data_IF_482966106555
#
_entry.id   IF_482966106555
#
_cell.length_a   1.000
_cell.length_b   1.000
_cell.length_c   1.000
_cell.angle_alpha   90.00
_cell.angle_beta   90.00
_cell.angle_gamma   90.00
#
_symmetry.space_group_name_H-M   'P 1'
#
loop_
_entity.id
_entity.type
_entity.pdbx_description
1 polymer ?
#
# COMPACT_ATOMS: atom_id res chain seq x y z
N UNK A 1 -50.29 -33.76 -2.19
CA UNK A 1 -49.13 -33.37 -2.99
C UNK A 1 -48.09 -32.06 -2.56
N UNK A 2 -47.67 -32.34 -2.02
CA UNK A 2 -46.29 -30.63 -1.22
C UNK A 2 -45.78 -29.84 -3.08
N UNK A 3 -46.12 -29.24 -3.81
CA UNK A 3 -45.72 -29.00 -5.13
C UNK A 3 -44.20 -28.36 -4.75
N UNK A 4 -42.96 -28.75 -5.71
CA UNK A 4 -41.54 -28.19 -5.30
C UNK A 4 -41.06 -26.68 -5.07
N UNK A 5 -40.80 -26.77 -3.85
CA UNK A 5 -39.80 -25.37 -3.48
C UNK A 5 -39.29 -25.02 -4.95
N UNK A 6 -39.99 -23.56 -5.43
CA UNK A 6 -39.32 -23.05 -6.32
C UNK A 6 -37.92 -22.71 -6.88
N UNK A 7 -37.25 -23.30 -7.33
CA UNK A 7 -35.66 -23.26 -8.38
C UNK A 7 -35.58 -22.08 -8.66
N UNK A 8 -34.40 -21.60 -8.26
CA UNK A 8 -34.49 -19.93 -9.00
C UNK A 8 -34.58 -19.92 -10.42
N UNK A 9 -35.28 -18.59 -10.85
CA UNK A 9 -35.40 -19.12 -12.16
C UNK A 9 -34.43 -18.18 -13.42
N UNK A 10 -34.17 -19.01 -14.60
CA UNK A 10 -32.70 -18.30 -15.46
C UNK A 10 -33.01 -16.27 -15.13
N UNK A 11 -33.82 -16.02 -15.10
CA UNK A 11 -34.03 -14.38 -15.04
C UNK A 11 -33.59 -14.29 -13.73
N UNK A 12 -33.81 -14.82 -12.55
CA UNK A 12 -33.15 -14.16 -11.06
C UNK A 12 -31.73 -15.06 -10.86
N UNK A 13 -31.48 -15.80 -11.62
CA UNK A 13 -29.79 -15.46 -11.76
C UNK A 13 -29.10 -14.60 -12.87
N UNK A 14 -29.68 -14.17 -13.49
CA UNK A 14 -29.48 -13.25 -14.72
C UNK A 14 -29.00 -12.09 -13.98
N UNK A 15 -30.40 -11.50 -13.16
CA UNK A 15 -30.80 -10.53 -12.40
C UNK A 15 -29.47 -10.46 -11.23
N UNK A 16 -29.70 -11.01 -10.50
CA UNK A 16 -28.55 -11.78 -9.49
C UNK A 16 -27.11 -11.09 -9.89
N UNK A 17 -26.39 -12.07 -11.02
CA UNK A 17 -25.54 -11.05 -11.70
C UNK A 17 -25.00 -9.64 -11.95
N UNK A 18 -26.41 -9.24 -12.56
CA UNK A 18 -25.96 -7.96 -12.73
C UNK A 18 -26.41 -6.84 -11.75
N UNK A 19 -26.51 -7.61 -10.56
CA UNK A 19 -26.67 -6.44 -9.08
C UNK A 19 -24.75 -6.68 -8.81
N UNK A 20 -23.86 -7.81 -9.40
CA UNK A 20 -23.05 -7.88 -8.26
C UNK A 20 -21.90 -7.11 -9.90
N UNK A 21 -22.13 -7.71 -10.24
CA UNK A 21 -21.38 -6.90 -12.01
C UNK A 21 -21.65 -5.23 -11.80
N UNK A 22 -22.82 -4.76 -10.89
CA UNK A 22 -22.60 -3.11 -10.88
C UNK A 22 -21.90 -3.01 -9.58
N UNK A 23 -22.32 -3.56 -8.64
CA UNK A 23 -21.58 -3.62 -7.54
C UNK A 23 -20.75 -4.29 -6.25
N UNK A 24 -19.46 -4.69 -6.50
CA UNK A 24 -18.88 -5.65 -6.17
C UNK A 24 -19.37 -5.69 -4.20
N UNK A 25 -19.91 -4.54 -3.76
CA UNK A 25 -19.78 -5.00 -2.33
C UNK A 25 -21.65 -5.29 -1.90
N UNK A 26 -22.27 -5.58 -2.62
CA UNK A 26 -23.86 -5.46 -2.61
C UNK A 26 -23.96 -6.78 -1.37
N UNK A 27 -24.94 -6.47 -0.55
CA UNK A 27 -24.76 -7.76 0.57
C UNK A 27 -26.13 -8.51 0.25
N UNK A 28 -26.47 -9.78 0.84
CA UNK A 28 -27.22 -10.19 0.11
C UNK A 28 -28.70 -10.53 1.19
N UNK A 29 -28.75 -9.46 1.44
CA UNK A 29 -29.86 -8.42 2.04
C UNK A 29 -30.28 -7.22 1.42
N UNK A 30 -29.35 -6.64 0.22
CA UNK A 30 -29.54 -5.70 -0.68
C UNK A 30 -30.20 -6.45 -2.26
N UNK A 31 -29.76 -7.73 -2.46
CA UNK A 31 -30.16 -8.56 -3.10
C UNK A 31 -31.13 -9.13 -3.11
N UNK A 32 -31.67 -9.46 -2.04
CA UNK A 32 -32.81 -10.18 -1.43
C UNK A 32 -34.07 -8.97 -1.51
N UNK A 33 -34.02 -7.62 -1.41
CA UNK A 33 -34.69 -6.40 -1.12
C UNK A 33 -34.95 -6.20 -2.46
N UNK A 34 -34.00 -6.09 -3.59
CA UNK A 34 -34.47 -5.67 -4.66
C UNK A 34 -34.62 -6.40 -5.62
N UNK A 35 -34.51 -7.24 -5.73
CA UNK A 35 -35.31 -9.10 -6.29
C UNK A 35 -36.08 -9.62 -6.08
N UNK A 36 -36.93 -9.36 -4.66
CA UNK A 36 -37.99 -10.10 -3.84
C UNK A 36 -37.65 -11.46 -3.70
N UNK A 37 -36.68 -11.98 -3.96
CA UNK A 37 -35.50 -13.28 -3.59
C UNK A 37 -35.39 -13.53 -2.30
N UNK A 38 -36.32 -15.05 -2.15
CA UNK A 38 -36.11 -15.41 -0.42
C UNK A 38 -34.41 -15.71 -0.36
N UNK A 39 -33.96 -15.07 0.69
CA UNK A 39 -32.75 -15.48 1.29
C UNK A 39 -31.90 -16.81 0.78
N UNK A 40 -33.07 -17.44 0.68
CA UNK A 40 -32.38 -19.17 0.64
C UNK A 40 -32.24 -19.13 -0.54
N UNK A 41 -32.50 -18.45 -1.23
CA UNK A 41 -32.63 -18.89 -3.19
C UNK A 41 -31.31 -17.93 -3.39
N UNK A 42 -31.10 -16.66 -2.89
CA UNK A 42 -29.90 -15.94 -2.71
C UNK A 42 -28.99 -16.66 -2.57
N UNK A 43 -28.55 -17.44 -1.47
CA UNK A 43 -27.86 -17.97 -1.18
C UNK A 43 -27.20 -18.88 -2.19
N UNK A 44 -28.38 -20.05 -2.73
CA UNK A 44 -27.93 -21.23 -3.97
C UNK A 44 -27.53 -20.13 -5.11
N UNK A 45 -28.13 -19.08 -5.53
CA UNK A 45 -27.63 -18.17 -6.75
C UNK A 45 -26.46 -18.04 -6.69
N UNK A 46 -25.68 -17.25 -5.34
CA UNK A 46 -24.30 -17.12 -5.61
C UNK A 46 -23.54 -18.72 -5.06
N UNK A 47 -23.89 -19.70 -4.38
CA UNK A 47 -22.90 -20.56 -4.10
C UNK A 47 -22.98 -21.61 -5.39
N UNK A 48 -24.12 -21.88 -5.95
CA UNK A 48 -24.43 -23.02 -6.59
C UNK A 48 -24.15 -22.38 -8.57
N UNK A 49 -24.81 -21.49 -8.85
CA UNK A 49 -24.72 -20.97 -10.25
C UNK A 49 -23.58 -19.89 -9.86
N UNK A 50 -23.74 -19.24 -9.84
CA UNK A 50 -22.44 -18.04 -9.89
C UNK A 50 -21.06 -18.68 -9.14
N UNK A 51 -20.93 -19.24 -8.50
CA UNK A 51 -19.62 -19.56 -7.70
C UNK A 51 -18.57 -18.68 -6.97
N UNK A 52 -19.20 -17.57 -6.72
CA UNK A 52 -19.04 -16.18 -6.18
C UNK A 52 -18.20 -16.42 -4.49
N UNK A 53 -17.10 -16.31 -4.32
CA UNK A 53 -17.05 -15.91 -2.61
C UNK A 53 -16.93 -14.52 -2.02
N UNK A 54 -17.24 -14.67 -1.04
CA UNK A 54 -16.86 -12.98 -0.34
C UNK A 54 -15.30 -12.72 -0.17
N UNK A 55 -15.01 -11.75 -0.33
CA UNK A 55 -13.78 -11.45 0.01
C UNK A 55 -13.77 -10.16 0.53
N UNK A 56 -13.19 -10.28 2.00
CA UNK A 56 -12.89 -8.73 2.68
C UNK A 56 -12.26 -8.06 1.86
N UNK A 57 -12.48 -7.35 2.19
CA UNK A 57 -11.63 -5.87 1.89
C UNK A 57 -10.45 -5.56 2.25
N UNK A 58 -8.48 -5.49 1.85
CA UNK A 58 -8.05 -5.37 3.08
C UNK A 58 -8.09 -3.67 3.27
N UNK A 59 -7.80 -3.55 4.85
CA UNK A 59 -7.97 -2.01 5.13
C UNK A 59 -6.62 -0.78 4.70
N UNK A 60 -6.85 -0.23 3.85
CA UNK A 60 -6.18 0.69 3.16
C UNK A 60 -6.03 1.49 4.05
N UNK A 61 -4.85 2.28 4.55
CA UNK A 61 -4.37 2.99 5.97
C UNK A 61 -4.78 4.51 5.84
N UNK A 62 -5.22 5.05 4.82
CA UNK A 62 -5.74 6.43 4.45
C UNK A 62 -6.56 6.47 2.92
N UNK A 63 -7.34 7.58 3.17
CA UNK A 63 -7.88 7.62 1.58
C UNK A 63 -7.25 8.88 1.11
N UNK A 64 -6.00 8.30 0.33
CA UNK A 64 -5.26 9.50 -0.96
C UNK A 64 -5.83 10.74 -1.61
N UNK A 65 -5.68 11.94 -1.02
CA UNK A 65 -6.52 12.73 -2.45
C UNK A 65 -5.27 12.33 -4.03
N UNK A 66 -6.23 13.08 -4.95
CA UNK A 66 -5.97 12.80 -6.07
C UNK A 66 -4.38 13.38 -6.45
N UNK A 67 -4.04 14.38 -5.76
CA UNK A 67 -2.50 15.14 -5.89
C UNK A 67 -1.74 14.18 -5.20
N UNK A 68 -1.97 13.83 -3.68
CA UNK A 68 -1.09 12.51 -3.49
C UNK A 68 -1.05 11.22 -4.08
N UNK A 69 -2.13 10.83 -5.30
CA UNK A 69 -2.35 9.75 -5.99
C UNK A 69 -0.63 10.04 -7.05
N UNK A 70 -1.20 11.25 -7.46
CA UNK A 70 -0.02 11.63 -9.00
C UNK A 70 1.25 11.77 -8.03
N UNK A 71 1.60 12.66 -7.13
CA UNK A 71 2.77 12.30 -6.58
C UNK A 71 3.28 11.09 -6.82
N UNK A 72 2.63 9.56 -6.13
CA UNK A 72 2.91 8.59 -5.77
C UNK A 72 3.20 7.60 -6.90
N UNK A 73 2.33 7.86 -7.98
CA UNK A 73 2.95 8.04 -9.69
C UNK A 73 3.70 8.08 -10.06
N UNK A 74 3.92 9.48 -9.69
CA UNK A 74 5.14 10.33 -10.69
C UNK A 74 6.84 9.79 -9.80
N UNK A 75 6.58 9.43 -8.78
CA UNK A 75 7.78 9.13 -7.82
C UNK A 75 8.39 7.34 -8.41
N UNK A 76 7.45 6.70 -8.34
CA UNK A 76 7.46 5.38 -8.91
C UNK A 76 8.21 5.08 -10.25
N UNK A 77 7.18 6.15 -11.01
CA UNK A 77 8.17 6.07 -12.59
C UNK A 77 9.58 7.15 -12.37
N UNK A 78 9.96 7.53 -11.94
CA UNK A 78 11.27 8.28 -11.59
C UNK A 78 12.10 7.42 -10.85
N UNK A 79 11.73 6.52 -10.00
CA UNK A 79 12.66 5.35 -9.49
C UNK A 79 12.42 4.23 -10.33
N UNK A 80 11.46 3.26 -11.31
CA UNK A 80 12.19 2.34 -12.28
C UNK A 80 12.46 3.43 -13.60
N UNK A 81 12.94 4.40 -13.72
CA UNK A 81 13.70 4.68 -14.49
C UNK A 81 15.12 4.86 -14.07
N UNK A 82 15.16 4.59 -13.34
CA UNK A 82 16.65 4.93 -12.34
C UNK A 82 17.58 3.75 -11.91
N UNK A 83 17.07 2.24 -12.41
CA UNK A 83 17.70 1.12 -12.50
C UNK A 83 16.58 0.51 -11.22
N UNK A 84 16.01 -0.78 -11.56
CA UNK A 84 15.65 -1.68 -10.10
C UNK A 84 16.53 -2.30 -9.57
N UNK A 85 18.09 -2.71 -10.17
CA UNK A 85 18.82 -3.53 -9.35
C UNK A 85 19.27 -2.96 -7.78
N UNK A 86 19.16 -1.50 -8.11
CA UNK A 86 19.24 -1.03 -6.46
C UNK A 86 18.91 -0.36 -5.42
N UNK A 87 17.43 -0.28 -5.44
CA UNK A 87 16.56 -0.51 -4.24
C UNK A 87 16.48 -1.56 -3.74
N UNK A 88 16.27 -2.93 -4.45
CA UNK A 88 15.79 -4.26 -4.07
C UNK A 88 17.32 -4.63 -3.35
N UNK A 89 18.39 -4.46 -3.78
CA UNK A 89 19.44 -4.77 -2.76
C UNK A 89 19.25 -4.27 -1.26
N UNK A 90 18.46 -5.28 -1.27
CA UNK A 90 18.56 -4.78 0.58
C UNK A 90 19.61 -5.53 1.60
N UNK A 91 19.78 -4.67 2.45
CA UNK A 91 21.33 -5.35 3.20
C UNK A 91 21.11 -4.69 4.95
N UNK A 92 21.31 -5.44 5.91
CA UNK A 92 21.19 -4.79 6.96
C UNK A 92 22.64 -3.89 7.10
N UNK A 93 22.90 -2.60 7.22
CA UNK A 93 24.06 -1.66 7.19
C UNK A 93 24.74 -1.38 8.74
N UNK A 94 23.38 -0.81 9.66
CA UNK A 94 24.03 -0.30 10.74
C UNK A 94 22.59 -0.14 11.27
N UNK A 95 23.07 -0.99 12.76
CA UNK A 95 21.83 -0.39 13.71
C UNK A 95 22.10 0.43 15.14
N UNK A 96 21.80 1.32 15.28
CA UNK A 96 22.50 2.77 16.23
C UNK A 96 21.63 2.17 17.32
N UNK A 97 21.95 1.95 18.27
CA UNK A 97 21.22 1.70 19.94
C UNK A 97 20.90 3.79 20.28
N UNK A 98 19.79 3.33 20.84
CA UNK A 98 19.27 4.70 21.62
C UNK A 98 19.40 4.22 23.03
N UNK A 99 20.27 5.07 23.76
CA UNK A 99 20.44 4.80 25.22
C UNK A 99 19.08 5.61 26.15
N UNK A 100 18.72 5.28 27.29
CA UNK A 100 17.51 5.76 28.04
C UNK A 100 15.97 5.96 27.36
N UNK A 101 15.70 4.98 26.06
CA UNK A 101 14.36 5.24 25.30
C UNK A 101 14.04 7.10 24.99
N UNK A 102 15.13 7.44 24.71
CA UNK A 102 15.15 9.34 24.10
C UNK A 102 14.50 9.41 23.17
N UNK A 103 13.40 10.19 22.49
CA UNK A 103 12.97 10.48 21.65
C UNK A 103 14.36 10.88 20.07
N UNK A 104 14.19 10.26 19.31
CA UNK A 104 15.11 10.48 18.31
C UNK A 104 14.83 12.11 17.80
N UNK A 105 15.57 13.20 18.22
CA UNK A 105 15.42 14.30 17.98
C UNK A 105 15.87 14.56 16.77
N UNK A 106 15.33 15.63 15.95
CA UNK A 106 15.97 16.28 14.60
C UNK A 106 17.10 16.43 14.72
N UNK A 107 18.26 17.03 15.81
CA UNK A 107 19.36 17.13 16.01
C UNK A 107 19.89 15.50 16.09
N UNK A 108 19.49 14.97 16.68
CA UNK A 108 20.30 13.86 17.25
C UNK A 108 20.16 13.06 16.00
N UNK A 109 19.40 12.73 14.89
CA UNK A 109 19.73 12.37 13.69
C UNK A 109 20.54 13.14 12.72
N UNK A 110 20.36 14.28 12.49
CA UNK A 110 21.29 15.01 11.82
C UNK A 110 22.69 14.63 12.45
N UNK A 111 23.50 14.79 13.33
CA UNK A 111 24.73 14.81 14.13
C UNK A 111 24.84 14.20 14.72
N UNK A 112 24.62 13.12 14.51
CA UNK A 112 24.66 11.63 15.34
C UNK A 112 24.37 10.33 14.14
N UNK A 113 23.21 10.40 14.21
CA UNK A 113 23.24 9.35 13.34
C UNK A 113 23.34 8.90 11.65
N UNK A 114 23.10 10.31 10.64
CA UNK A 114 23.15 10.72 9.70
C UNK A 114 24.58 10.54 9.50
N UNK A 115 25.87 11.45 9.99
CA UNK A 115 27.03 10.84 9.51
C UNK A 115 27.50 9.12 9.69
N UNK A 116 26.90 8.65 10.47
CA UNK A 116 27.53 7.48 10.60
C UNK A 116 26.76 6.57 9.52
N UNK A 117 25.46 6.47 9.46
CA UNK A 117 24.95 5.59 8.62
C UNK A 117 25.65 6.13 6.90
N UNK A 118 25.79 6.89 7.16
CA UNK A 118 26.66 7.55 5.18
C UNK A 118 28.08 6.99 5.23
N UNK A 119 28.89 7.36 6.26
CA UNK A 119 29.97 6.15 6.39
C UNK A 119 29.93 4.20 6.50
N UNK A 120 28.60 4.02 6.91
CA UNK A 120 28.88 2.42 6.63
C UNK A 120 28.16 2.16 5.64
N UNK A 121 27.47 3.37 4.85
CA UNK A 121 26.96 2.96 3.86
C UNK A 121 27.88 3.39 2.48
N UNK A 122 28.86 4.19 2.70
CA UNK A 122 29.88 4.44 1.54
C UNK A 122 30.92 3.43 1.80
N UNK A 123 30.81 2.65 2.71
CA UNK A 123 31.89 1.28 2.95
C UNK A 123 32.08 0.00 2.13
N UNK A 124 30.18 -0.61 2.23
CA UNK A 124 29.47 -0.95 1.77
C UNK A 124 29.21 -0.72 -0.29
N UNK A 125 29.69 0.70 -0.59
CA UNK A 125 28.97 0.58 -1.69
C UNK A 125 29.27 1.96 -1.80
N UNK A 126 30.95 2.00 -2.07
CA UNK A 126 31.82 3.18 -2.77
C UNK A 126 31.37 3.78 -4.37
N UNK A 127 30.61 2.97 -5.28
CA UNK A 127 30.22 3.12 -5.89
C UNK A 127 28.37 3.90 -6.61
N UNK A 128 27.95 3.73 -5.18
CA UNK A 128 26.74 4.02 -5.26
C UNK A 128 26.21 5.22 -4.07
N UNK A 129 26.05 6.49 -5.28
CA UNK A 129 25.58 7.99 -5.05
C UNK A 129 24.28 8.32 -4.89
N UNK A 130 23.76 7.32 -4.18
CA UNK A 130 21.97 7.59 -4.19
C UNK A 130 21.74 6.82 -3.01
N UNK A 131 20.60 7.62 -2.15
CA UNK A 131 20.62 7.32 -0.82
C UNK A 131 18.59 7.56 -1.18
N UNK A 132 17.95 6.44 -0.79
CA UNK A 132 16.69 6.76 -0.37
C UNK A 132 16.50 6.84 1.25
N UNK A 133 16.00 8.04 1.58
CA UNK A 133 15.77 8.05 3.06
C UNK A 133 14.36 8.40 3.29
N UNK A 134 13.63 8.17 4.04
CA UNK A 134 12.25 8.57 4.56
C UNK A 134 12.60 9.54 5.72
N UNK A 135 12.74 10.97 5.24
CA UNK A 135 13.13 11.61 6.35
C UNK A 135 11.88 12.83 6.37
N UNK A 136 11.55 12.82 7.91
CA UNK A 136 10.82 14.18 8.24
C UNK A 136 10.58 15.20 7.70
N UNK A 137 9.39 15.75 7.41
CA UNK A 137 9.27 16.98 6.34
C UNK A 137 10.29 17.82 6.97
N UNK A 138 10.49 18.07 8.29
CA UNK A 138 10.98 19.18 9.21
C UNK A 138 12.43 19.15 9.33
N UNK A 139 13.21 18.01 8.98
CA UNK A 139 14.43 17.34 8.90
C UNK A 139 14.96 17.34 7.55
N UNK A 140 13.93 17.78 6.68
CA UNK A 140 14.16 17.68 4.96
C UNK A 140 15.36 18.07 4.62
N UNK A 141 15.63 19.37 5.16
CA UNK A 141 16.33 20.93 4.15
C UNK A 141 17.96 20.11 4.80
N UNK A 142 17.75 20.07 6.25
CA UNK A 142 19.51 19.88 6.86
C UNK A 142 19.62 18.62 6.30
N UNK A 143 19.07 17.09 6.26
CA UNK A 143 19.39 16.25 5.94
C UNK A 143 19.98 16.17 4.34
N UNK A 144 19.37 16.59 3.11
CA UNK A 144 19.39 17.28 2.24
C UNK A 144 20.61 17.98 2.03
N UNK A 145 21.15 18.90 2.23
CA UNK A 145 21.44 19.66 2.44
C UNK A 145 23.50 18.73 2.72
N UNK A 146 23.23 18.11 3.96
CA UNK A 146 24.40 17.02 4.14
C UNK A 146 24.83 15.99 3.34
N UNK A 147 23.47 15.43 2.78
CA UNK A 147 23.88 14.77 2.03
C UNK A 147 24.09 15.01 0.21
N UNK A 148 23.78 15.90 0.13
CA UNK A 148 24.49 16.96 -1.30
C UNK A 148 25.75 17.21 -1.26
N UNK A 149 26.41 17.22 0.09
CA UNK A 149 28.04 17.52 0.04
C UNK A 149 28.54 16.45 0.40
N UNK A 150 28.30 14.93 0.85
CA UNK A 150 28.63 13.63 0.14
C UNK A 150 28.72 13.33 -0.67
N UNK A 151 27.93 14.30 -1.83
CA UNK A 151 28.00 13.58 -3.49
C UNK A 151 26.59 12.54 -3.58
N UNK A 152 25.75 12.18 -2.40
CA UNK A 152 24.52 11.74 -2.28
C UNK A 152 23.61 12.40 -2.84
N UNK A 153 22.38 11.86 -4.05
CA UNK A 153 21.25 12.56 -3.99
C UNK A 153 20.12 11.51 -3.16
N UNK A 154 19.75 12.68 -2.82
CA UNK A 154 18.26 11.80 -1.99
C UNK A 154 16.90 11.66 -2.82
N UNK A 155 16.31 11.10 -2.79
CA UNK A 155 15.01 10.58 -3.80
C UNK A 155 13.81 10.81 -2.04
N UNK A 156 13.14 11.89 -2.38
CA UNK A 156 12.17 12.28 -0.88
C UNK A 156 10.73 11.55 -1.26
N UNK A 157 10.87 10.60 -0.15
CA UNK A 157 9.49 9.55 -0.14
C UNK A 157 8.27 10.64 0.08
N UNK A 158 7.45 10.09 -0.91
CA UNK A 158 5.90 10.62 -0.65
C UNK A 158 5.22 9.77 0.77
N UNK A 159 4.35 10.26 1.07
CA UNK A 159 3.98 10.21 2.28
C UNK A 159 2.84 8.65 2.52
N UNK A 160 2.88 8.09 3.60
CA UNK A 160 2.14 7.07 4.06
C UNK A 160 2.46 5.93 3.21
N UNK A 161 3.66 5.63 2.22
CA UNK A 161 3.63 4.35 1.54
C UNK A 161 4.11 2.67 2.02
N UNK A 162 3.22 3.03 3.39
CA UNK A 162 3.67 1.22 3.96
C UNK A 162 3.48 0.13 3.14
N UNK A 163 2.83 0.22 1.99
CA UNK A 163 2.63 -0.80 1.10
C UNK A 163 4.19 -1.41 0.15
N UNK A 164 5.16 -0.22 0.00
CA UNK A 164 6.13 -0.13 -0.50
C UNK A 164 7.48 -0.72 0.26
N UNK A 165 7.37 -0.68 1.52
CA UNK A 165 8.62 -1.00 2.62
C UNK A 165 8.50 -2.75 2.59
N UNK A 166 7.64 -3.91 2.21
CA UNK A 166 7.22 -5.22 1.95
C UNK A 166 8.80 -5.77 1.31
#
# INVERSE_FOLDING_TARGET
>A
MCEGRPTATTEDISAVRLTIDTDERVTCQQIWTSLGIGMSQVHKVLHKHLAVRKLYARRIPQNLTEAEKLRRVNWCRKIMQRNTDFLWKTGHYVTTILEDKKTVSADLYTNNCLPFVSEKVREKRPLSGILILNISPRTVRRTTNYLGTLGLETLVHPPFYLDLER
#
